data_IF_402631864975
#
_entry.id   IF_402631864975
#
_cell.length_a   1.000
_cell.length_b   1.000
_cell.length_c   1.000
_cell.angle_alpha   90.00
_cell.angle_beta   90.00
_cell.angle_gamma   90.00
#
_symmetry.space_group_name_H-M   'P 1'
#
loop_
_entity.id
_entity.type
_entity.pdbx_description
1 polymer ?
#
# COMPACT_ATOMS: atom_id res chain seq x y z
N UNK A 1 13.06 -4.86 -20.88
CA UNK A 1 11.46 -5.40 -20.52
C UNK A 1 10.81 -4.38 -19.97
N UNK A 2 9.86 -3.70 -20.50
CA UNK A 2 9.27 -2.50 -19.65
C UNK A 2 8.35 -3.01 -18.89
N UNK A 3 8.08 -2.41 -17.85
CA UNK A 3 7.53 -2.83 -16.87
C UNK A 3 6.36 -2.32 -16.82
N UNK A 4 4.71 -2.75 -16.28
CA UNK A 4 3.57 -2.45 -16.30
C UNK A 4 3.23 -1.68 -14.62
N UNK A 5 2.94 -0.54 -14.22
CA UNK A 5 2.16 -0.72 -13.17
C UNK A 5 0.95 0.06 -12.91
N UNK A 6 -0.22 -0.93 -12.66
CA UNK A 6 -1.43 -0.66 -12.60
C UNK A 6 -1.84 -0.05 -11.33
N UNK A 7 -2.21 1.73 -11.51
CA UNK A 7 -2.71 2.01 -10.49
C UNK A 7 -4.16 1.92 -10.44
N UNK A 8 -4.84 1.70 -9.19
CA UNK A 8 -6.18 2.04 -8.49
C UNK A 8 -6.77 2.73 -7.94
N UNK A 9 -7.31 4.12 -8.23
CA UNK A 9 -7.59 5.12 -7.34
C UNK A 9 -8.41 4.72 -6.20
N UNK A 10 -8.29 5.85 -5.61
CA UNK A 10 -9.68 6.05 -4.33
C UNK A 10 -10.74 6.37 -4.68
N UNK A 11 -11.57 6.36 -3.81
CA UNK A 11 -13.40 7.21 -4.36
C UNK A 11 -13.44 8.30 -5.11
N UNK A 12 -13.92 8.53 -5.86
CA UNK A 12 -14.09 10.08 -6.29
C UNK A 12 -12.72 10.38 -7.52
N UNK A 13 -12.03 9.33 -7.36
CA UNK A 13 -10.70 9.41 -8.11
C UNK A 13 -10.73 9.33 -9.63
N UNK A 14 -9.65 9.59 -10.26
CA UNK A 14 -9.80 8.97 -12.34
C UNK A 14 -8.69 8.53 -12.56
N UNK A 15 -8.75 8.36 -13.63
CA UNK A 15 -7.19 8.63 -14.55
C UNK A 15 -6.26 9.53 -14.47
N UNK A 16 -6.72 10.68 -13.99
CA UNK A 16 -6.32 12.23 -14.00
C UNK A 16 -5.65 12.17 -12.36
N UNK A 17 -5.90 11.56 -11.32
CA UNK A 17 -5.27 11.68 -10.01
C UNK A 17 -4.67 11.98 -9.44
N UNK A 18 -3.94 12.40 -8.75
CA UNK A 18 -2.79 12.98 -8.42
C UNK A 18 -1.06 12.44 -8.87
N UNK A 19 -1.54 11.47 -7.92
CA UNK A 19 -0.28 10.60 -7.69
C UNK A 19 0.18 9.34 -9.47
N UNK A 20 -0.88 8.96 -10.14
CA UNK A 20 -0.48 8.63 -10.51
C UNK A 20 -0.15 9.73 -12.16
N UNK A 21 -0.84 10.93 -12.21
CA UNK A 21 0.25 12.15 -12.80
C UNK A 21 1.60 12.27 -12.64
N UNK A 22 1.93 12.01 -11.12
CA UNK A 22 3.32 12.31 -10.89
C UNK A 22 4.36 11.12 -11.11
N UNK A 23 3.42 9.93 -10.68
CA UNK A 23 4.47 8.89 -11.22
C UNK A 23 4.59 8.87 -12.70
N UNK A 24 3.55 9.25 -13.91
CA UNK A 24 4.62 9.14 -14.83
C UNK A 24 5.21 10.46 -15.02
N UNK A 25 4.96 11.64 -14.77
CA UNK A 25 5.92 12.52 -15.14
C UNK A 25 7.57 12.27 -14.62
N UNK A 26 7.52 11.26 -13.36
CA UNK A 26 9.10 10.83 -13.23
C UNK A 26 9.43 9.73 -13.46
N UNK A 27 8.85 8.49 -14.35
CA UNK A 27 9.71 8.10 -14.84
C UNK A 27 9.25 8.10 -16.78
N UNK A 28 8.39 9.30 -17.17
CA UNK A 28 8.86 9.45 -18.53
C UNK A 28 10.22 10.95 -18.29
N UNK A 29 10.30 11.25 -17.88
CA UNK A 29 11.36 12.10 -17.53
C UNK A 29 12.40 11.92 -16.05
N UNK A 30 13.25 11.25 -16.28
CA UNK A 30 14.02 11.07 -14.85
C UNK A 30 15.11 12.09 -14.66
N UNK A 31 15.50 12.59 -15.84
CA UNK A 31 16.45 13.66 -15.93
C UNK A 31 16.18 14.70 -15.36
N UNK A 32 14.96 15.05 -15.20
CA UNK A 32 14.47 16.17 -14.59
C UNK A 32 14.36 16.31 -12.93
N UNK A 33 14.48 14.94 -12.42
CA UNK A 33 13.97 14.98 -11.06
C UNK A 33 15.66 14.84 -9.89
N UNK A 34 16.66 14.90 -10.55
CA UNK A 34 17.88 14.60 -9.83
C UNK A 34 18.13 16.21 -9.23
N UNK A 35 18.01 16.77 -7.92
CA UNK A 35 18.40 17.73 -7.50
C UNK A 35 19.91 17.29 -7.36
N UNK A 36 20.86 18.05 -7.96
CA UNK A 36 22.31 18.09 -7.76
C UNK A 36 22.34 17.89 -6.08
N UNK A 37 22.39 16.70 -5.10
CA UNK A 37 22.67 16.59 -3.81
C UNK A 37 23.84 17.18 -3.58
N UNK A 38 24.35 18.43 -3.52
CA UNK A 38 25.06 18.76 -2.83
C UNK A 38 25.06 19.11 -1.55
N UNK A 39 25.17 17.91 -0.36
CA UNK A 39 25.34 18.45 0.95
C UNK A 39 24.51 18.65 1.75
N UNK A 40 23.46 17.59 1.82
CA UNK A 40 23.06 17.61 3.50
C UNK A 40 22.55 16.12 3.92
N UNK A 41 23.59 15.78 4.57
CA UNK A 41 23.63 14.21 4.90
C UNK A 41 22.99 14.31 6.24
N UNK A 42 21.26 14.47 6.01
CA UNK A 42 20.38 14.39 7.47
C UNK A 42 20.73 13.01 7.56
N UNK A 43 21.04 12.63 8.70
CA UNK A 43 21.35 11.51 9.77
C UNK A 43 20.19 10.01 9.84
N UNK A 44 19.77 9.62 8.65
CA UNK A 44 18.63 8.40 8.54
C UNK A 44 19.25 7.56 9.64
N UNK A 45 18.94 7.12 11.21
CA UNK A 45 19.28 6.31 12.43
C UNK A 45 18.39 5.17 12.08
N UNK A 46 17.99 3.89 11.54
CA UNK A 46 17.17 3.06 11.51
C UNK A 46 16.46 2.20 12.53
N UNK A 47 17.72 2.52 13.62
CA UNK A 47 17.71 1.19 14.70
C UNK A 47 17.33 2.53 16.16
N UNK A 48 16.06 3.21 16.80
CA UNK A 48 15.27 3.75 17.35
C UNK A 48 13.85 2.57 17.93
N UNK A 49 13.99 1.87 18.18
CA UNK A 49 12.72 1.45 18.63
C UNK A 49 12.29 1.77 19.99
N UNK A 50 11.51 2.34 20.33
CA UNK A 50 10.59 2.98 21.26
C UNK A 50 10.58 1.21 22.32
N UNK A 51 11.58 1.48 23.41
CA UNK A 51 11.17 0.83 24.17
C UNK A 51 9.73 1.28 25.64
N UNK A 52 8.80 0.54 25.47
CA UNK A 52 7.66 0.80 26.56
C UNK A 52 8.06 0.30 27.44
N UNK A 53 8.58 0.68 28.45
CA UNK A 53 8.45 -0.24 29.88
C UNK A 53 7.24 -0.61 30.23
N UNK A 54 7.14 -2.07 30.31
CA UNK A 54 5.96 -2.80 31.35
C UNK A 54 6.86 -2.71 33.03
N UNK A 55 5.35 -2.30 33.75
CA UNK A 55 5.76 -2.33 34.88
C UNK A 55 6.23 -4.11 35.52
N UNK A 56 7.05 -3.55 36.47
CA UNK A 56 7.62 -5.16 37.49
C UNK A 56 6.63 -5.81 37.56
N UNK A 57 6.34 -7.27 37.98
CA UNK A 57 6.11 -8.27 39.00
C UNK A 57 6.98 -9.30 39.14
N UNK A 58 7.07 -8.56 40.58
CA UNK A 58 8.13 -9.59 41.21
C UNK A 58 7.32 -10.96 41.09
N UNK A 59 8.34 -11.96 41.40
CA UNK A 59 8.12 -12.94 42.43
C UNK A 59 8.95 -14.54 41.78
N UNK A 60 10.16 -14.68 42.37
CA UNK A 60 10.65 -15.97 42.84
C UNK A 60 10.99 -17.43 42.57
N UNK A 61 12.18 -17.78 42.75
CA UNK A 61 12.65 -18.76 43.30
C UNK A 61 13.57 -20.08 41.70
N UNK A 62 15.00 -19.98 42.20
CA UNK A 62 15.22 -20.99 42.09
C UNK A 62 15.37 -22.12 41.21
N UNK A 63 16.83 -22.22 40.11
CA UNK A 63 17.43 -23.85 40.18
C UNK A 63 18.51 -23.74 39.15
N UNK A 64 19.67 -23.51 40.29
CA UNK A 64 20.82 -23.94 39.71
C UNK A 64 21.26 -25.40 38.90
N UNK A 65 21.72 -24.82 37.80
CA UNK A 65 22.08 -25.88 37.10
C UNK A 65 23.74 -25.95 36.46
N UNK A 66 24.29 -26.40 36.84
CA UNK A 66 26.22 -26.49 36.92
C UNK A 66 26.07 -27.16 35.42
N UNK A 67 27.35 -26.12 34.80
CA UNK A 67 27.63 -26.42 33.59
C UNK A 67 29.30 -27.32 33.97
N UNK A 68 29.73 -28.45 34.02
CA UNK A 68 31.11 -29.19 33.82
C UNK A 68 31.91 -28.62 33.06
N UNK A 69 33.07 -28.33 33.27
CA UNK A 69 34.27 -28.31 31.79
C UNK A 69 35.01 -29.32 31.45
N UNK A 70 34.38 -29.90 30.30
CA UNK A 70 35.46 -30.16 29.09
C UNK A 70 34.71 -30.50 27.96
N UNK A 71 35.51 -29.55 26.89
CA UNK A 71 35.17 -30.14 25.43
C UNK A 71 35.93 -29.44 25.18
N UNK A 72 37.19 -29.59 24.00
CA UNK A 72 38.46 -29.27 23.39
C UNK A 72 37.73 -28.70 21.80
N UNK A 73 37.93 -27.51 21.61
CA UNK A 73 37.84 -26.93 20.57
C UNK A 73 39.16 -27.63 19.46
N UNK A 74 38.72 -28.10 18.90
CA UNK A 74 39.45 -28.45 17.24
C UNK A 74 39.97 -27.22 16.53
N UNK A 75 41.23 -26.88 15.41
CA UNK A 75 41.94 -26.00 15.18
C UNK A 75 41.36 -25.04 13.71
N UNK A 76 41.15 -24.11 13.89
CA UNK A 76 40.69 -23.21 12.40
C UNK A 76 41.23 -23.89 11.33
N UNK A 77 40.52 -24.03 10.53
CA UNK A 77 40.44 -24.04 9.01
C UNK A 77 39.94 -22.67 8.58
N UNK A 78 40.70 -21.80 8.10
CA UNK A 78 40.48 -20.52 7.25
C UNK A 78 39.65 -20.64 6.11
N UNK A 79 38.43 -21.05 6.02
CA UNK A 79 37.78 -20.67 5.00
C UNK A 79 36.74 -19.10 4.43
N UNK A 80 37.83 -18.38 4.01
CA UNK A 80 37.20 -17.58 3.68
C UNK A 80 36.23 -17.22 2.54
N UNK A 81 34.83 -17.06 2.53
CA UNK A 81 34.09 -17.44 1.72
C UNK A 81 34.64 -16.01 0.68
N UNK A 82 35.02 -16.61 -0.45
CA UNK A 82 34.85 -15.14 -1.45
C UNK A 82 33.23 -14.88 -1.90
N UNK A 83 32.84 -13.42 -1.22
CA UNK A 83 32.36 -12.95 -1.71
C UNK A 83 32.38 -12.16 -3.04
N UNK A 84 31.50 -13.13 -3.77
CA UNK A 84 31.14 -12.62 -5.28
C UNK A 84 29.95 -11.54 -5.47
N UNK A 85 30.62 -10.36 -5.26
CA UNK A 85 29.96 -9.44 -5.55
C UNK A 85 29.40 -9.50 -6.81
N UNK A 86 28.71 -10.06 -7.52
CA UNK A 86 27.47 -10.14 -8.12
C UNK A 86 26.98 -8.53 -8.10
N UNK A 87 27.08 -7.36 -8.95
CA UNK A 87 27.13 -6.31 -9.06
C UNK A 87 25.85 -6.98 -10.22
N UNK A 88 25.09 -6.77 -9.79
CA UNK A 88 23.40 -6.35 -10.32
C UNK A 88 23.27 -4.85 -11.48
N UNK A 89 23.78 -5.38 -12.09
CA UNK A 89 23.50 -4.17 -13.31
C UNK A 89 22.28 -3.80 -12.75
N UNK A 90 21.65 -2.91 -12.69
CA UNK A 90 20.04 -2.71 -12.63
C UNK A 90 19.81 -1.59 -14.44
N UNK A 91 18.88 -2.51 -14.99
CA UNK A 91 18.14 -2.42 -15.81
C UNK A 91 17.45 -1.53 -15.85
N UNK A 92 18.17 -0.56 -17.46
CA UNK A 92 17.01 0.53 -17.63
C UNK A 92 15.44 0.21 -18.22
N UNK A 93 15.06 -0.75 -17.54
CA UNK A 93 13.89 -0.82 -17.92
C UNK A 93 12.71 0.71 -18.05
N UNK A 94 12.37 0.54 -18.90
CA UNK A 94 10.53 2.11 -19.28
C UNK A 94 10.03 1.44 -18.31
N UNK A 95 8.65 2.62 -17.36
CA UNK A 95 8.24 1.83 -16.53
C UNK A 95 6.71 2.24 -16.87
N UNK A 96 5.88 2.00 -17.24
CA UNK A 96 4.46 2.43 -17.52
C UNK A 96 3.44 2.35 -16.45
N UNK A 97 3.18 3.53 -16.33
CA UNK A 97 2.09 3.97 -15.21
C UNK A 97 0.59 4.16 -15.64
N UNK A 98 -0.30 2.71 -15.49
CA UNK A 98 -1.56 2.78 -16.12
C UNK A 98 -2.16 3.35 -15.06
N UNK A 99 -3.32 4.03 -15.11
CA UNK A 99 -4.33 4.14 -14.41
C UNK A 99 -6.23 4.69 -15.47
N UNK A 100 -7.11 3.71 -14.88
CA UNK A 100 -8.25 4.24 -15.62
C UNK A 100 -9.21 4.42 -14.90
N UNK A 101 -10.61 4.72 -14.98
CA UNK A 101 -11.71 5.24 -14.14
C UNK A 101 -12.16 4.47 -14.26
N UNK A 102 -12.92 3.86 -13.22
CA UNK A 102 -13.75 2.52 -12.87
C UNK A 102 -15.52 3.28 -12.13
N UNK A 103 -16.27 2.10 -12.54
CA UNK A 103 -17.60 2.38 -11.89
C UNK A 103 -17.42 2.53 -10.05
N UNK A 104 -18.24 3.13 -9.57
CA UNK A 104 -18.41 3.33 -8.08
C UNK A 104 -19.09 1.73 -7.14
N UNK A 105 -20.04 1.31 -8.41
CA UNK A 105 -20.51 0.24 -8.06
C UNK A 105 -19.45 -0.88 -7.76
N UNK A 106 -19.40 -1.77 -6.54
CA UNK A 106 -18.08 -2.45 -6.45
C UNK A 106 -17.65 -3.68 -7.35
N UNK A 107 -19.32 -4.57 -7.92
CA UNK A 107 -19.38 -5.46 -8.46
C UNK A 107 -18.61 -5.25 -10.00
N UNK A 108 -19.06 -4.06 -10.60
CA UNK A 108 -18.79 -3.50 -11.90
C UNK A 108 -17.45 -3.16 -12.04
N UNK A 109 -16.95 -2.19 -10.68
CA UNK A 109 -15.74 -2.39 -11.00
C UNK A 109 -14.85 -3.31 -10.77
N UNK A 110 -15.30 -4.22 -10.12
CA UNK A 110 -14.46 -5.85 -10.18
C UNK A 110 -13.83 -6.10 -11.42
N UNK A 111 -14.94 -6.35 -12.47
CA UNK A 111 -14.94 -6.56 -13.40
C UNK A 111 -14.06 -6.03 -14.53
N UNK A 112 -14.18 -4.46 -14.70
CA UNK A 112 -13.79 -3.77 -14.96
C UNK A 112 -12.45 -4.13 -15.23
N UNK A 113 -11.46 -3.87 -13.66
CA UNK A 113 -10.41 -3.83 -13.06
C UNK A 113 -9.81 -5.07 -13.75
N UNK A 114 -10.58 -6.43 -13.70
CA UNK A 114 -10.18 -7.69 -13.99
C UNK A 114 -9.88 -7.91 -15.52
N UNK A 115 -10.21 -7.22 -16.39
CA UNK A 115 -10.45 -7.16 -17.70
C UNK A 115 -8.87 -6.37 -18.21
N UNK A 116 -9.00 -5.47 -17.10
CA UNK A 116 -7.39 -4.21 -17.50
C UNK A 116 -6.58 -5.63 -16.76
N UNK A 117 -6.59 -6.51 -16.22
CA UNK A 117 -5.30 -7.23 -15.26
C UNK A 117 -4.92 -8.35 -16.37
N UNK A 118 -6.20 -8.68 -17.21
CA UNK A 118 -5.97 -10.05 -18.53
C UNK A 118 -5.33 -8.48 -19.48
N UNK A 119 -5.64 -7.60 -19.82
CA UNK A 119 -5.10 -6.82 -20.79
C UNK A 119 -3.65 -6.52 -20.43
N UNK A 120 -3.54 -6.27 -19.63
CA UNK A 120 -2.06 -5.16 -19.25
C UNK A 120 -0.97 -6.03 -18.07
N UNK A 121 -1.55 -7.24 -18.29
CA UNK A 121 -0.47 -7.89 -17.43
C UNK A 121 0.29 -7.28 -16.29
N UNK A 122 0.38 -6.38 -15.34
CA UNK A 122 0.44 -5.66 -15.03
C UNK A 122 1.52 -6.16 -13.90
N UNK A 123 2.70 -5.70 -14.11
CA UNK A 123 4.31 -6.58 -12.67
C UNK A 123 4.07 -5.44 -11.21
N UNK A 124 3.42 -4.93 -11.01
CA UNK A 124 2.70 -4.16 -9.50
C UNK A 124 1.42 -3.54 -9.93
N UNK A 125 0.77 -3.58 -8.60
CA UNK A 125 -0.51 -3.09 -8.40
C UNK A 125 -0.23 -1.97 -7.15
N UNK A 126 -0.52 -0.82 -7.60
CA UNK A 126 -1.00 0.17 -6.66
C UNK A 126 -2.52 0.48 -5.74
N UNK A 127 -2.54 0.56 -4.95
CA UNK A 127 -3.84 0.78 -4.42
C UNK A 127 -4.41 1.96 -3.60
N UNK A 128 -4.94 2.81 -3.84
CA UNK A 128 -5.11 3.95 -2.94
C UNK A 128 -6.45 4.12 -2.24
N UNK A 129 -6.40 4.50 -1.04
CA UNK A 129 -7.53 4.81 0.03
C UNK A 129 -8.93 3.57 0.31
N UNK A 130 -10.00 3.60 -0.67
CA UNK A 130 -10.94 2.90 -0.89
C UNK A 130 -10.60 1.52 -2.20
N UNK A 131 -9.81 2.20 -3.33
CA UNK A 131 -9.39 1.78 -4.29
C UNK A 131 -8.27 0.02 -4.15
N UNK A 132 -7.82 0.41 -2.79
CA UNK A 132 -7.12 -0.70 -2.14
C UNK A 132 -7.94 -1.93 -2.15
N UNK A 133 -9.27 -1.83 -1.35
CA UNK A 133 -10.52 -2.89 -1.76
C UNK A 133 -10.01 -3.55 -2.97
N UNK A 134 -9.82 -3.20 -4.23
CA UNK A 134 -10.37 -3.73 -5.53
C UNK A 134 -8.83 -3.70 -5.98
N UNK A 135 -7.49 -3.34 -5.64
CA UNK A 135 -6.32 -4.01 -5.80
C UNK A 135 -6.07 -5.33 -4.83
N UNK A 136 -6.35 -5.22 -3.59
CA UNK A 136 -6.31 -6.82 -3.22
C UNK A 136 -6.83 -8.20 -3.78
N UNK A 137 -7.63 -8.06 -4.71
CA UNK A 137 -8.63 -8.66 -5.10
C UNK A 137 -7.72 -9.15 -6.58
N UNK A 138 -6.62 -8.99 -6.83
CA UNK A 138 -5.76 -9.16 -7.78
C UNK A 138 -4.79 -9.99 -7.38
N UNK A 139 -4.44 -11.50 -8.14
CA UNK A 139 -3.37 -11.99 -7.10
C UNK A 139 -2.06 -12.22 -8.07
N UNK A 140 -1.01 -12.93 -7.26
CA UNK A 140 -0.09 -13.23 -8.39
C UNK A 140 0.97 -11.73 -8.85
N UNK A 141 1.11 -10.91 -8.32
CA UNK A 141 1.45 -9.83 -8.26
C UNK A 141 1.86 -8.33 -6.95
N UNK A 142 2.77 -8.65 -7.06
CA UNK A 142 3.25 -7.23 -6.20
C UNK A 142 2.08 -6.05 -5.68
N UNK A 143 2.34 -5.70 -4.40
CA UNK A 143 1.13 -4.56 -4.02
C UNK A 143 2.04 -3.66 -3.41
N UNK A 144 1.28 -2.78 -3.86
CA UNK A 144 1.51 -1.03 -2.58
C UNK A 144 0.40 -0.91 -2.61
N UNK A 145 0.50 0.26 -1.28
CA UNK A 145 -0.92 0.75 -0.82
C UNK A 145 -0.41 2.37 -0.26
N UNK A 146 -1.26 2.89 -0.77
CA UNK A 146 -1.22 4.70 0.10
C UNK A 146 -2.52 4.75 0.75
N UNK A 147 -1.96 4.56 1.96
CA UNK A 147 -3.28 4.95 3.48
C UNK A 147 -4.58 3.82 2.80
N UNK A 148 -4.32 3.10 2.47
CA UNK A 148 -5.53 1.81 2.10
C UNK A 148 -6.54 1.62 3.57
N UNK A 149 -7.83 2.00 3.11
CA UNK A 149 -9.30 2.30 3.62
C UNK A 149 -9.57 0.93 3.61
N UNK A 150 -8.91 -0.10 4.52
CA UNK A 150 -9.82 -1.50 4.71
C UNK A 150 -11.31 -1.36 5.54
N UNK A 151 -11.06 -0.91 6.50
CA UNK A 151 -12.49 -0.67 7.15
C UNK A 151 -13.56 0.55 6.18
N UNK A 152 -13.40 1.17 5.26
CA UNK A 152 -14.29 1.79 4.30
C UNK A 152 -15.45 1.46 4.05
N UNK A 153 -14.97 -0.11 3.53
CA UNK A 153 -16.37 -0.78 2.68
C UNK A 153 -17.15 -0.99 4.01
N UNK A 154 -17.12 -1.12 4.70
CA UNK A 154 -17.76 -1.14 6.22
C UNK A 154 -18.67 -0.12 6.42
N UNK A 155 -17.92 1.23 6.10
CA UNK A 155 -18.76 2.52 7.15
C UNK A 155 -19.74 2.74 5.29
N UNK A 156 -19.25 2.36 4.67
CA UNK A 156 -20.08 2.71 2.97
C UNK A 156 -21.14 2.00 3.27
N UNK A 157 -21.10 0.72 3.54
CA UNK A 157 -22.26 -0.73 4.05
C UNK A 157 -23.13 0.13 4.61
N UNK A 158 -23.23 1.07 5.67
CA UNK A 158 -23.54 1.40 6.60
C UNK A 158 -24.61 2.68 6.22
N UNK A 159 -23.83 3.47 5.59
CA UNK A 159 -24.09 4.27 4.71
C UNK A 159 -25.63 3.78 3.97
N UNK A 160 -25.49 2.58 3.76
CA UNK A 160 -26.75 2.17 2.28
C UNK A 160 -28.48 2.44 3.56
N UNK A 161 -28.33 1.80 4.34
CA UNK A 161 -29.85 2.42 5.10
C UNK A 161 -29.83 3.45 5.15
N UNK A 162 -28.87 4.99 5.24
CA UNK A 162 -29.00 6.42 4.74
C UNK A 162 -29.35 6.51 3.46
N UNK A 163 -29.45 5.85 2.42
CA UNK A 163 -29.52 5.77 1.18
C UNK A 163 -31.44 5.41 0.90
N UNK A 164 -32.33 4.80 1.87
CA UNK A 164 -33.26 4.33 2.00
C UNK A 164 -34.46 6.01 2.63
N UNK A 165 -33.39 6.34 3.07
CA UNK A 165 -34.49 8.20 3.61
C UNK A 165 -34.42 8.56 1.93
N UNK A 166 -35.94 9.35 1.50
CA UNK A 166 -36.33 9.79 0.49
C UNK A 166 -35.33 11.44 0.75
N UNK A 167 -34.65 11.45 -0.70
CA UNK A 167 -33.94 12.18 -0.77
C UNK A 167 -32.13 12.53 -0.53
N UNK A 168 -31.90 11.55 0.34
CA UNK A 168 -30.68 11.32 1.03
C UNK A 168 -29.88 10.78 -0.47
N UNK A 169 -30.08 9.87 -1.42
CA UNK A 169 -28.95 9.61 -2.30
C UNK A 169 -29.23 10.72 -3.43
N UNK A 170 -30.27 11.65 -3.37
CA UNK A 170 -29.89 13.06 -4.26
C UNK A 170 -29.16 14.01 -4.07
N UNK A 171 -29.14 14.07 -2.42
CA UNK A 171 -28.13 15.12 -1.74
C UNK A 171 -26.79 14.51 -1.57
N UNK A 172 -26.29 13.36 -1.42
CA UNK A 172 -25.19 12.56 -1.58
C UNK A 172 -24.47 12.88 -3.22
N UNK A 173 -25.05 12.24 -4.16
CA UNK A 173 -25.01 13.04 -5.36
C UNK A 173 -24.39 13.86 -5.72
N UNK A 174 -24.87 14.91 -5.46
CA UNK A 174 -25.11 16.42 -5.27
C UNK A 174 -23.77 16.70 -4.53
N UNK A 175 -23.29 16.12 -3.57
CA UNK A 175 -22.35 16.67 -2.27
C UNK A 175 -20.83 16.17 -3.20
N UNK A 176 -20.96 15.30 -3.36
CA UNK A 176 -20.18 14.35 -3.94
C UNK A 176 -19.74 14.14 -5.78
N UNK A 177 -20.53 14.90 -6.25
CA UNK A 177 -20.46 15.29 -7.65
C UNK A 177 -19.17 15.38 -8.37
N UNK A 178 -18.70 14.69 -9.21
CA UNK A 178 -17.45 14.33 -9.62
C UNK A 178 -16.58 15.88 -9.93
N UNK A 179 -15.42 16.58 -9.88
CA UNK A 179 -15.12 17.78 -10.66
C UNK A 179 -15.03 17.08 -11.50
N UNK A 180 -14.20 18.38 -12.72
CA UNK A 180 -13.85 18.26 -13.88
C UNK A 180 -13.04 17.19 -14.49
N UNK A 181 -13.04 16.25 -15.54
CA UNK A 181 -11.87 15.79 -15.88
C UNK A 181 -12.92 13.80 -15.64
N UNK A 182 -11.62 13.22 -15.93
CA UNK A 182 -12.44 11.85 -16.27
C UNK A 182 -12.27 11.03 -14.66
N UNK A 183 -13.36 11.21 -13.87
CA UNK A 183 -13.69 10.86 -12.69
C UNK A 183 -14.58 10.35 -12.59
N UNK A 184 -14.49 9.72 -11.37
CA UNK A 184 -15.58 8.38 -10.89
C UNK A 184 -16.68 9.03 -10.54
N UNK A 185 -17.78 8.62 -11.09
CA UNK A 185 -19.18 9.20 -11.10
C UNK A 185 -19.56 7.89 -10.10
N UNK A 186 -20.13 9.13 -8.68
CA UNK A 186 -20.38 8.34 -7.34
C UNK A 186 -21.95 8.13 -7.51
N UNK A 187 -22.59 7.16 -6.95
CA UNK A 187 -24.29 6.66 -7.28
C UNK A 187 -24.23 5.84 -5.80
N UNK A 188 -24.70 6.66 -5.07
CA UNK A 188 -25.42 6.16 -3.62
C UNK A 188 -26.17 5.87 -3.52
N UNK A 189 -26.53 4.59 -4.38
CA UNK A 189 -27.70 3.71 -3.81
C UNK A 189 -27.61 2.80 -2.79
N UNK A 190 -29.11 2.41 -2.27
CA UNK A 190 -28.80 1.30 -1.12
C UNK A 190 -28.22 0.44 -1.89
N UNK A 191 -28.57 -0.04 -2.82
CA UNK A 191 -28.13 -1.70 -3.75
C UNK A 191 -26.57 -1.46 -3.81
N UNK A 192 -26.03 -0.26 -4.73
CA UNK A 192 -24.60 -0.37 -4.41
C UNK A 192 -23.70 -0.26 -3.19
N UNK A 193 -24.42 0.91 -2.19
CA UNK A 193 -23.07 0.77 -0.90
C UNK A 193 -23.50 -0.84 -0.22
N UNK A 194 -24.67 -1.52 0.13
CA UNK A 194 -24.32 -2.97 0.32
C UNK A 194 -23.29 -3.80 -0.24
N UNK A 195 -23.45 -3.55 -1.61
CA UNK A 195 -22.38 -4.60 -1.79
C UNK A 195 -21.01 -4.59 -1.43
N UNK A 196 -20.89 -3.19 -0.87
CA UNK A 196 -19.14 -3.15 -0.44
C UNK A 196 -18.92 -3.91 0.59
N UNK A 197 -19.83 -3.93 1.93
CA UNK A 197 -19.69 -5.16 2.57
C UNK A 197 -18.79 -7.00 2.47
N UNK A 198 -19.83 -7.35 0.97
CA UNK A 198 -19.43 -8.25 -0.10
C UNK A 198 -18.11 -7.88 -0.62
N UNK A 199 -17.88 -6.93 -0.76
CA UNK A 199 -16.66 -6.42 -1.89
C UNK A 199 -15.62 -6.95 -0.81
N UNK A 200 -15.44 -6.56 0.53
CA UNK A 200 -14.50 -6.29 1.57
C UNK A 200 -14.25 -7.66 1.57
N UNK A 201 -15.18 -8.74 2.20
CA UNK A 201 -15.00 -10.06 2.43
C UNK A 201 -14.31 -10.91 1.17
N UNK A 202 -14.69 -10.48 -0.23
CA UNK A 202 -14.01 -10.89 -1.24
C UNK A 202 -12.82 -10.56 -0.87
N UNK A 203 -12.30 -8.85 -0.74
CA UNK A 203 -10.96 -8.59 -0.80
C UNK A 203 -9.92 -9.14 -0.01
N UNK A 204 -10.37 -9.36 1.15
CA UNK A 204 -9.62 -10.10 2.69
C UNK A 204 -9.38 -11.22 2.64
N UNK A 205 -10.08 -12.32 1.26
CA UNK A 205 -9.67 -13.78 1.04
C UNK A 205 -8.00 -13.86 0.68
N UNK A 206 -7.33 -12.71 -0.38
CA UNK A 206 -6.19 -12.29 -0.52
C UNK A 206 -5.21 -11.53 0.50
N UNK A 207 -4.94 -12.48 1.73
CA UNK A 207 -4.32 -11.77 2.49
C UNK A 207 -3.37 -12.47 3.44
N UNK A 208 -1.97 -12.11 3.67
CA UNK A 208 -0.83 -12.64 3.94
C UNK A 208 -1.53 -13.49 5.52
N UNK A 209 -2.52 -13.32 6.35
CA UNK A 209 -3.35 -14.30 7.37
C UNK A 209 -3.94 -15.18 6.82
N UNK A 210 -4.65 -15.32 5.57
CA UNK A 210 -5.02 -16.26 4.92
C UNK A 210 -4.17 -17.35 3.40
N UNK A 211 -2.92 -16.79 3.94
CA UNK A 211 -1.86 -17.65 3.11
C UNK A 211 -1.55 -17.22 2.00
N UNK A 212 -1.56 -15.92 1.65
CA UNK A 212 -1.10 -15.23 0.28
C UNK A 212 0.32 -15.02 0.28
N UNK A 213 0.82 -15.40 -0.79
CA UNK A 213 1.96 -15.12 -1.38
C UNK A 213 2.42 -13.70 -1.72
N UNK A 214 1.55 -13.58 -2.38
CA UNK A 214 1.49 -11.87 -2.73
C UNK A 214 2.54 -10.92 -2.04
N UNK A 215 3.35 -9.90 -2.08
CA UNK A 215 3.89 -9.40 -2.13
C UNK A 215 2.86 -8.22 -1.37
N UNK A 216 2.50 -7.69 -0.08
CA UNK A 216 2.06 -6.53 0.11
C UNK A 216 2.66 -5.37 1.23
N UNK A 217 3.05 -4.23 0.31
CA UNK A 217 3.59 -3.59 1.56
C UNK A 217 2.46 -1.89 1.79
N UNK A 218 2.58 -1.14 2.43
CA UNK A 218 1.70 0.10 2.67
C UNK A 218 1.89 1.63 3.33
N UNK A 219 1.79 2.33 2.92
CA UNK A 219 2.45 3.64 3.39
C UNK A 219 0.95 4.66 3.99
N UNK A 220 1.49 4.99 5.12
CA UNK A 220 0.20 5.52 6.56
C UNK A 220 0.88 7.20 6.94
N UNK A 221 -0.11 8.05 6.17
CA UNK A 221 0.01 9.32 6.76
C UNK A 221 0.02 9.37 8.02
N UNK A 222 0.83 10.15 9.37
CA UNK A 222 0.89 10.71 10.31
C UNK A 222 -0.73 11.05 10.81
N UNK A 223 -0.47 12.22 9.67
CA UNK A 223 -2.01 13.21 9.70
C UNK A 223 -3.29 12.47 9.04
N UNK A 224 -3.50 11.79 8.60
CA UNK A 224 -4.24 11.45 8.07
C UNK A 224 -5.69 11.06 8.81
N UNK A 225 -6.63 11.83 8.25
CA UNK A 225 -7.97 12.48 9.53
C UNK A 225 -8.70 11.01 9.66
N UNK A 226 -8.88 9.87 8.55
CA UNK A 226 -9.98 8.88 8.83
C UNK A 226 -9.15 8.17 9.13
N UNK A 227 -7.65 8.10 9.65
CA UNK A 227 -7.34 7.14 11.04
C UNK A 227 -7.96 7.04 12.46
N UNK A 228 -8.57 8.69 12.27
CA UNK A 228 -9.31 9.19 14.02
C UNK A 228 -10.85 8.43 13.86
N UNK A 229 -10.89 8.09 12.62
CA UNK A 229 -12.44 7.36 12.11
C UNK A 229 -12.76 5.96 12.21
N UNK A 230 -10.82 5.60 12.36
CA UNK A 230 -11.16 4.18 12.16
C UNK A 230 -11.41 3.51 10.71
N UNK A 231 -11.20 4.12 9.74
CA UNK A 231 -11.76 3.89 8.25
C UNK A 231 -9.92 3.20 7.78
N UNK A 232 -8.78 4.82 8.11
CA UNK A 232 -7.56 4.30 7.49
C UNK A 232 -7.31 3.50 8.97
N UNK A 233 -6.50 2.15 9.32
CA UNK A 233 -6.21 2.15 10.48
C UNK A 233 -4.59 1.03 10.61
N UNK A 234 -3.65 1.48 11.02
CA UNK A 234 -2.70 0.04 11.10
C UNK A 234 -2.59 -0.88 11.48
N UNK A 235 -3.77 -0.83 12.74
CA UNK A 235 -4.17 -2.52 13.28
C UNK A 235 -4.79 -3.18 12.74
N UNK A 236 -5.78 -2.91 11.88
CA UNK A 236 -6.70 -3.76 10.59
C UNK A 236 -5.28 -4.24 9.50
N UNK A 237 -4.08 -3.46 9.11
CA UNK A 237 -3.15 -3.78 8.67
C UNK A 237 -2.31 -5.39 8.99
N UNK A 238 -2.15 -4.56 10.29
CA UNK A 238 -0.78 -5.64 11.12
C UNK A 238 -1.63 -6.97 10.81
N UNK A 239 -3.06 -6.89 11.23
CA UNK A 239 -4.17 -8.35 11.40
C UNK A 239 -3.83 -8.95 10.08
N UNK A 240 -4.03 -8.55 8.74
CA UNK A 240 -4.03 -9.08 7.48
C UNK A 240 -2.86 -9.37 7.02
N UNK A 241 -1.87 -8.35 7.28
CA UNK A 241 -0.27 -7.90 6.44
C UNK A 241 0.86 -7.85 6.77
N UNK A 242 0.56 -7.79 8.42
CA UNK A 242 1.38 -8.17 9.51
C UNK A 242 2.10 -6.45 8.88
N UNK A 243 3.46 -6.66 9.79
CA UNK A 243 4.43 -5.18 10.07
C UNK A 243 5.04 -4.85 8.63
N UNK A 244 4.48 -4.84 7.43
CA UNK A 244 4.81 -4.51 6.17
C UNK A 244 4.29 -2.62 5.69
N UNK A 245 4.46 -2.47 6.48
CA UNK A 245 4.16 -0.77 6.38
C UNK A 245 5.22 0.44 6.63
N UNK A 246 5.67 1.47 6.05
CA UNK A 246 6.13 2.50 6.53
C UNK A 246 4.88 3.73 7.10
N UNK A 247 5.61 4.36 7.65
CA UNK A 247 4.61 5.77 8.51
C UNK A 247 5.42 6.57 7.58
N UNK A 248 5.07 7.94 7.33
CA UNK A 248 5.57 9.16 6.99
C UNK A 248 4.43 9.97 7.39
N UNK A 249 5.44 11.66 7.47
CA UNK A 249 4.50 12.57 8.07
C UNK A 249 3.79 13.22 6.69
N UNK A 250 3.09 13.12 6.82
CA UNK A 250 1.83 13.14 5.76
C UNK A 250 0.34 13.15 6.16
N UNK A 251 -0.86 13.43 4.96
CA UNK A 251 -2.04 13.50 4.98
C UNK A 251 -2.33 12.28 4.63
N UNK A 252 -3.95 11.77 4.37
CA UNK A 252 -4.33 10.94 3.38
C UNK A 252 -3.71 11.00 2.40
N UNK A 253 -3.83 12.21 1.62
CA UNK A 253 -3.39 11.98 0.73
C UNK A 253 -1.95 12.37 0.22
N UNK A 254 -0.75 11.17 -0.04
CA UNK A 254 0.68 11.00 -0.36
C UNK A 254 0.60 12.55 -1.18
N UNK A 255 1.63 13.23 -0.67
CA UNK A 255 1.91 14.85 -1.04
C UNK A 255 2.87 14.29 -2.10
N UNK A 256 3.52 15.15 -3.35
CA UNK A 256 4.43 14.76 -4.00
C UNK A 256 5.66 14.49 -3.82
N UNK A 257 6.37 15.53 -2.77
CA UNK A 257 7.60 15.01 -1.69
C UNK A 257 7.52 13.51 -1.39
N UNK A 258 6.32 13.43 -0.63
CA UNK A 258 6.18 11.43 -0.53
C UNK A 258 6.33 10.77 -1.37
N UNK A 259 6.01 10.97 -2.66
CA UNK A 259 5.33 10.22 -3.48
C UNK A 259 7.26 10.43 -4.09
N UNK A 260 8.02 11.15 -4.27
CA UNK A 260 9.37 11.03 -4.94
C UNK A 260 10.39 10.47 -4.24
N UNK A 261 10.04 10.97 -2.47
CA UNK A 261 10.89 10.16 -1.61
C UNK A 261 10.87 8.59 -1.32
N UNK A 262 9.47 8.27 -1.23
CA UNK A 262 9.05 7.00 -0.23
C UNK A 262 8.23 5.75 -1.66
N UNK A 263 7.33 6.34 -2.65
CA UNK A 263 6.64 5.40 -3.20
C UNK A 263 7.48 5.41 -4.65
N UNK A 264 8.32 6.17 -4.93
CA UNK A 264 8.84 6.00 -6.11
C UNK A 264 10.05 5.29 -5.90
N UNK A 265 10.98 5.46 -4.89
CA UNK A 265 11.90 4.56 -4.27
C UNK A 265 11.77 2.90 -4.02
N UNK A 266 10.34 2.75 -3.48
CA UNK A 266 9.84 1.50 -3.37
C UNK A 266 9.06 0.65 -4.77
N UNK A 267 9.33 1.36 -5.46
CA UNK A 267 8.47 1.18 -7.04
C UNK A 267 9.76 0.78 -7.36
N UNK A 268 10.45 1.20 -7.71
CA UNK A 268 11.97 0.66 -8.21
C UNK A 268 12.92 -0.38 -7.56
N UNK A 269 12.36 -0.43 -6.03
CA UNK A 269 12.61 -1.64 -5.41
C UNK A 269 12.04 -3.12 -5.70
N UNK A 270 10.67 -2.86 -6.12
CA UNK A 270 10.18 -3.97 -6.21
C UNK A 270 10.40 -4.35 -7.94
N UNK A 271 9.91 -3.45 -8.49
CA UNK A 271 10.75 -3.87 -10.27
C UNK A 271 12.00 -4.07 -10.90
N UNK A 272 12.93 -4.00 -9.36
CA UNK A 272 14.31 -4.00 -9.90
C UNK A 272 14.42 -3.00 -11.16
N UNK A 273 13.94 -1.58 -11.27
CA UNK A 273 14.81 -1.00 -11.85
C UNK A 273 15.48 0.23 -11.41
N UNK A 274 16.42 1.09 -12.71
CA UNK A 274 16.85 2.18 -12.00
C UNK A 274 16.65 3.44 -12.82
N UNK A 275 15.88 4.60 -12.27
CA UNK A 275 15.78 6.12 -12.51
C UNK A 275 16.64 6.71 -13.30
#
# INVERSE_FOLDING_TARGET
>A
MDRVVLYIHGMGGGSDSRIPSILRDVFLHPAKQLPSVEGTALGYNPLRGSTFASPSVEGNSHSESQCSPDSQCPPESLCHPERSEGSSKAVTARVEIVARTYDFDPEVAAKQIAAWVEELKPDLVIGESLGSMQAIRITGVPHLFVSPSLNAPFVVGQLAWMALIPGVTWLLDRIYKPREGDRQPLHFTFKTLRKYRQHRREALKNTTLNGSKDYFFAFFGTRDHYRRYGIVTIRSWEKYYGKTYQIYEGTHFMEEEHINALLVPKICEILNVSL
#
